data_IF_112166549811
#
_entry.id   IF_112166549811
#
_cell.length_a   1.000
_cell.length_b   1.000
_cell.length_c   1.000
_cell.angle_alpha   90.00
_cell.angle_beta   90.00
_cell.angle_gamma   90.00
#
_symmetry.space_group_name_H-M   'P 1'
#
loop_
_entity.id
_entity.type
_entity.pdbx_description
1 polymer ?
#
# COMPACT_ATOMS: atom_id res chain seq x y z
N UNK A 1 -3.61 -5.55 15.67
CA UNK A 1 -4.66 -5.15 15.15
C UNK A 1 -5.10 -5.57 13.86
N UNK A 2 -6.07 -6.77 14.23
CA UNK A 2 -6.43 -6.85 12.86
C UNK A 2 -7.71 -6.35 11.89
N UNK A 3 -6.97 -4.79 11.54
CA UNK A 3 -7.42 -3.66 10.74
C UNK A 3 -8.72 -4.72 9.94
N UNK A 4 -9.84 -4.78 10.30
CA UNK A 4 -11.31 -5.57 9.75
C UNK A 4 -11.12 -4.94 8.02
N UNK A 5 -11.17 -6.86 6.93
CA UNK A 5 -11.77 -6.05 5.70
C UNK A 5 -13.05 -5.05 5.35
N UNK A 6 -13.66 -5.02 6.32
CA UNK A 6 -14.68 -3.76 6.04
C UNK A 6 -13.72 -2.35 6.37
N UNK A 7 -12.98 -2.24 7.48
CA UNK A 7 -12.31 -1.00 6.82
C UNK A 7 -11.01 -0.79 5.63
N UNK A 8 -11.06 -1.70 5.30
CA UNK A 8 -10.21 -1.61 3.83
C UNK A 8 -11.15 -1.89 2.86
N UNK A 9 -12.24 -2.38 3.04
CA UNK A 9 -13.49 -2.08 1.94
C UNK A 9 -14.05 -0.49 1.52
N UNK A 10 -14.30 -0.33 3.03
CA UNK A 10 -14.63 1.66 3.18
C UNK A 10 -13.50 2.86 2.45
N UNK A 11 -12.62 2.06 3.10
CA UNK A 11 -11.08 2.79 2.35
C UNK A 11 -10.94 2.93 0.91
N UNK A 12 -11.05 1.59 0.24
CA UNK A 12 -11.51 1.38 -1.06
C UNK A 12 -12.39 2.57 -2.13
N UNK A 13 -13.42 2.24 -1.32
CA UNK A 13 -14.29 3.29 -2.43
C UNK A 13 -14.14 4.86 -1.95
N UNK A 14 -13.52 5.21 -0.73
CA UNK A 14 -13.40 6.68 -0.50
C UNK A 14 -11.97 7.14 -1.25
N UNK A 15 -11.35 6.11 -1.93
CA UNK A 15 -10.16 6.24 -2.36
C UNK A 15 -10.86 6.54 -3.89
N UNK A 16 -11.69 5.27 -4.30
CA UNK A 16 -12.45 5.01 -5.60
C UNK A 16 -13.03 6.83 -6.12
N UNK A 17 -13.38 7.65 -5.11
CA UNK A 17 -14.32 8.93 -4.85
C UNK A 17 -13.40 10.28 -5.05
N UNK A 18 -11.72 9.27 -4.88
CA UNK A 18 -11.06 10.54 -5.28
C UNK A 18 -10.28 10.79 -4.03
N UNK A 19 -10.55 10.31 -2.97
CA UNK A 19 -10.20 11.24 -1.86
C UNK A 19 -8.55 10.56 -1.24
N UNK A 20 -7.84 11.79 -1.10
CA UNK A 20 -6.53 11.24 -0.05
C UNK A 20 -6.58 10.68 1.37
N UNK A 21 -5.39 10.44 1.58
CA UNK A 21 -5.24 9.68 2.94
C UNK A 21 -5.52 10.29 4.12
N UNK A 22 -5.62 11.48 4.49
CA UNK A 22 -5.56 12.47 5.71
C UNK A 22 -7.15 12.55 5.64
N UNK A 23 -7.90 12.73 4.54
CA UNK A 23 -9.72 12.76 4.80
C UNK A 23 -9.99 11.31 4.88
N UNK A 24 -9.32 10.54 4.43
CA UNK A 24 -9.67 9.39 4.65
C UNK A 24 -9.04 8.39 6.67
N UNK A 25 -8.38 9.07 6.97
CA UNK A 25 -7.83 8.60 8.18
C UNK A 25 -8.96 9.75 9.00
N UNK A 26 -9.06 11.04 8.53
CA UNK A 26 -9.82 11.32 9.54
C UNK A 26 -11.71 11.01 9.79
N UNK A 27 -12.06 10.47 8.85
CA UNK A 27 -13.48 9.97 8.91
C UNK A 27 -13.80 8.37 9.41
N UNK A 28 -12.62 8.33 9.63
CA UNK A 28 -12.53 6.70 9.54
C UNK A 28 -11.96 6.34 11.76
N UNK A 29 -10.96 7.19 11.44
CA UNK A 29 -10.34 7.45 13.13
C UNK A 29 -9.37 5.89 12.72
N UNK A 30 -8.50 5.59 11.91
CA UNK A 30 -7.41 4.68 11.82
C UNK A 30 -6.55 5.95 11.74
N UNK A 31 -5.08 5.27 12.07
CA UNK A 31 -4.09 5.54 12.30
C UNK A 31 -3.83 6.14 10.56
N UNK A 32 -3.25 7.74 11.01
CA UNK A 32 -3.03 8.34 9.56
C UNK A 32 -2.05 7.41 8.54
N UNK A 33 -1.07 6.66 9.08
CA UNK A 33 0.00 6.26 8.78
C UNK A 33 -0.76 4.68 8.23
N UNK A 34 -1.62 4.51 8.39
CA UNK A 34 -2.00 2.97 7.83
C UNK A 34 -2.91 3.47 6.89
N UNK A 35 -3.85 4.41 6.85
CA UNK A 35 -4.54 4.95 5.61
C UNK A 35 -3.59 5.43 4.70
N UNK A 36 -2.23 5.65 4.95
CA UNK A 36 -0.86 6.03 3.92
C UNK A 36 -0.70 4.98 3.03
N UNK A 37 -0.75 3.62 4.34
CA UNK A 37 0.05 2.64 3.65
C UNK A 37 -1.12 1.67 2.41
N UNK A 38 -2.43 2.13 2.81
CA UNK A 38 -3.55 1.35 1.71
C UNK A 38 -3.63 2.40 0.92
N UNK A 39 -3.65 3.64 0.38
CA UNK A 39 -3.41 4.12 -0.58
C UNK A 39 -2.39 4.10 -1.81
N UNK A 40 -1.28 3.60 -1.18
CA UNK A 40 -0.05 3.77 -1.80
C UNK A 40 -0.46 2.27 -2.29
N UNK A 41 -1.11 0.95 -1.88
CA UNK A 41 -1.47 -0.21 -2.23
C UNK A 41 -2.50 -0.40 -2.86
N UNK A 42 -3.84 0.83 -2.70
CA UNK A 42 -4.67 0.65 -3.70
C UNK A 42 -4.28 1.53 -4.83
N UNK A 43 -3.15 2.28 -5.15
CA UNK A 43 -2.35 3.10 -6.54
C UNK A 43 -1.81 1.94 -7.06
N UNK A 44 -1.15 0.92 -6.68
CA UNK A 44 -0.26 0.31 -6.93
C UNK A 44 -0.77 -1.06 -7.64
N UNK A 45 -2.04 -1.63 -7.05
CA UNK A 45 -2.86 -3.08 -7.18
C UNK A 45 -3.98 -2.59 -7.04
N UNK A 46 -4.86 -1.66 -7.02
CA UNK A 46 -6.39 -1.85 -6.77
C UNK A 46 -6.94 -2.18 -5.73
N UNK A 47 -8.51 -1.71 -5.83
CA UNK A 47 -8.77 -2.17 -4.85
C UNK A 47 -9.09 -3.75 -4.28
N UNK A 48 -8.97 -4.69 -5.16
CA UNK A 48 -8.71 -6.30 -4.85
C UNK A 48 -7.26 -6.49 -4.33
N UNK A 49 -6.60 -5.76 -4.52
CA UNK A 49 -4.93 -5.74 -3.84
C UNK A 49 -5.02 -5.04 -2.22
N UNK A 50 -5.60 -3.59 -2.07
CA UNK A 50 -5.69 -3.25 -0.93
C UNK A 50 -6.74 -4.74 0.24
N UNK A 51 -7.77 -5.01 -0.52
CA UNK A 51 -8.56 -6.09 -0.20
C UNK A 51 -7.62 -7.28 1.01
N UNK A 52 -6.81 -7.77 -0.12
CA UNK A 52 -6.18 -8.81 0.18
C UNK A 52 -4.99 -8.86 0.93
N UNK A 53 -4.49 -7.23 1.47
CA UNK A 53 -3.52 -6.74 1.96
C UNK A 53 -3.73 -7.65 3.04
N UNK A 54 -2.28 -7.44 3.83
CA UNK A 54 -2.49 -8.62 5.39
C UNK A 54 -2.64 -10.10 5.37
N UNK A 55 -3.77 -10.71 4.20
CA UNK A 55 -4.13 -11.91 4.37
C UNK A 55 -3.23 -13.02 4.38
N UNK A 56 -2.09 -12.51 3.80
CA UNK A 56 -0.72 -13.27 3.29
C UNK A 56 0.05 -12.88 3.54
N UNK A 57 1.32 -13.52 4.13
CA UNK A 57 2.77 -12.79 4.20
C UNK A 57 3.62 -12.92 2.90
N UNK A 58 3.15 -12.09 2.25
CA UNK A 58 3.95 -12.37 0.63
C UNK A 58 5.46 -12.77 1.03
N UNK A 59 5.84 -13.95 0.98
CA UNK A 59 7.33 -14.12 0.53
C UNK A 59 7.75 -13.65 -0.29
N UNK A 60 8.42 -12.76 -0.60
CA UNK A 60 9.31 -12.13 -1.51
C UNK A 60 10.48 -12.49 -1.33
N UNK A 61 11.47 -12.60 -2.49
CA UNK A 61 12.81 -13.06 -2.12
C UNK A 61 13.69 -11.50 -1.84
N UNK A 62 14.50 -11.85 -1.05
CA UNK A 62 15.24 -10.75 -0.18
C UNK A 62 16.32 -10.07 -1.25
N UNK A 63 15.92 -10.46 -2.56
CA UNK A 63 16.85 -9.92 -4.14
C UNK A 63 15.62 -9.01 -4.59
N UNK A 64 14.19 -9.74 -4.38
CA UNK A 64 13.48 -8.87 -5.29
C UNK A 64 13.19 -7.44 -4.50
N UNK A 65 13.12 -7.36 -3.46
CA UNK A 65 13.22 -6.43 -2.23
C UNK A 65 14.47 -5.42 -2.37
N UNK A 66 15.55 -6.10 -2.30
CA UNK A 66 16.51 -4.89 -2.84
C UNK A 66 16.74 -4.51 -3.95
N UNK A 67 15.87 -4.92 -5.20
CA UNK A 67 16.07 -3.98 -6.46
C UNK A 67 15.26 -3.74 -6.68
N UNK A 68 13.85 -3.46 -5.91
CA UNK A 68 12.64 -2.56 -5.64
C UNK A 68 13.36 -1.51 -4.96
N UNK A 69 13.79 -1.40 -3.98
CA UNK A 69 14.26 -0.35 -2.90
C UNK A 69 15.35 0.20 -3.57
N UNK A 70 16.23 -0.12 -4.45
CA UNK A 70 17.34 0.07 -4.92
C UNK A 70 16.61 1.26 -6.28
N UNK A 71 15.65 0.78 -7.16
CA UNK A 71 15.36 1.88 -8.03
C UNK A 71 14.45 2.91 -7.66
N UNK A 72 13.61 2.46 -6.62
CA UNK A 72 13.30 3.94 -5.74
C UNK A 72 14.53 4.49 -5.06
N UNK A 73 15.72 4.51 -4.43
CA UNK A 73 16.50 4.86 -3.97
C UNK A 73 17.18 6.29 -4.94
N UNK A 74 17.43 5.34 -6.05
CA UNK A 74 18.24 5.88 -7.52
C UNK A 74 17.20 6.76 -8.23
N UNK A 75 15.80 7.29 -7.85
CA UNK A 75 14.98 8.00 -8.29
C UNK A 75 14.63 7.04 -9.55
N UNK A 76 14.81 6.21 -10.06
CA UNK A 76 14.59 5.55 -11.30
C UNK A 76 12.21 5.31 -11.84
N UNK A 77 12.29 4.94 -10.24
CA UNK A 77 10.90 4.67 -10.21
C UNK A 77 10.52 5.47 -8.82
N UNK A 78 9.14 5.63 -8.73
CA UNK A 78 8.23 6.24 -7.77
C UNK A 78 8.15 4.89 -6.83
N UNK A 79 7.79 5.10 -5.23
CA UNK A 79 7.31 4.11 -4.89
C UNK A 79 6.29 3.38 -5.03
N UNK A 80 4.91 3.62 -6.01
CA UNK A 80 4.14 3.43 -6.28
C UNK A 80 4.57 2.51 -7.71
N UNK A 81 5.40 2.96 -8.54
CA UNK A 81 5.79 2.39 -9.90
C UNK A 81 6.44 0.82 -9.02
N UNK A 82 7.37 1.15 -8.23
CA UNK A 82 8.34 0.17 -7.59
C UNK A 82 7.23 -0.75 -7.11
N UNK A 83 5.96 -0.58 -6.33
CA UNK A 83 5.37 -1.80 -5.80
C UNK A 83 4.59 -2.78 -6.59
N UNK A 84 4.10 -1.36 -7.70
CA UNK A 84 3.47 -2.33 -9.14
C UNK A 84 4.35 -3.22 -9.57
N UNK A 85 5.78 -2.44 -10.30
CA UNK A 85 6.22 -3.69 -10.73
C UNK A 85 7.35 -4.95 -10.59
N UNK A 86 7.40 -4.88 -9.27
CA UNK A 86 7.71 -5.91 -8.54
C UNK A 86 6.89 -6.52 -7.32
N UNK A 87 5.59 -6.41 -7.47
CA UNK A 87 4.26 -6.93 -6.83
C UNK A 87 4.40 -6.70 -5.36
N UNK A 88 5.26 -6.01 -4.84
CA UNK A 88 4.89 -5.42 -3.73
C UNK A 88 3.60 -4.72 -2.60
N UNK A 89 3.20 -5.18 -1.87
CA UNK A 89 2.09 -5.12 -1.35
C UNK A 89 2.20 -4.07 -0.37
N UNK A 90 2.98 -3.40 -0.07
CA UNK A 90 3.73 -2.59 0.96
C UNK A 90 4.87 -1.41 0.80
N UNK A 91 5.25 -0.76 1.54
CA UNK A 91 6.04 0.37 1.11
C UNK A 91 7.50 0.41 2.54
N UNK A 92 6.93 -0.79 3.29
CA UNK A 92 7.92 -0.50 4.48
C UNK A 92 9.03 -1.19 3.65
N UNK A 93 8.60 -2.62 2.92
CA UNK A 93 10.30 -3.10 2.46
C UNK A 93 11.04 -2.22 1.63
N UNK A 94 10.94 -0.95 1.13
CA UNK A 94 11.11 -0.26 0.01
C UNK A 94 12.03 0.93 0.41
N UNK A 95 11.48 1.05 1.82
CA UNK A 95 11.85 2.59 2.38
C UNK A 95 13.40 2.18 3.60
N UNK A 96 13.65 0.69 3.15
CA UNK A 96 15.09 0.27 4.42
C UNK A 96 16.26 0.51 4.09
#
# INVERSE_FOLDING_TARGET
MKHDAGSRREAARLFEMGYGYGPVASMMSPPEEAVREWLYTFRAVGSEGLLNMGRTQARYSWELRCDAARAVAGGEMTVVEAMEAYGVASRSPLNK
#
